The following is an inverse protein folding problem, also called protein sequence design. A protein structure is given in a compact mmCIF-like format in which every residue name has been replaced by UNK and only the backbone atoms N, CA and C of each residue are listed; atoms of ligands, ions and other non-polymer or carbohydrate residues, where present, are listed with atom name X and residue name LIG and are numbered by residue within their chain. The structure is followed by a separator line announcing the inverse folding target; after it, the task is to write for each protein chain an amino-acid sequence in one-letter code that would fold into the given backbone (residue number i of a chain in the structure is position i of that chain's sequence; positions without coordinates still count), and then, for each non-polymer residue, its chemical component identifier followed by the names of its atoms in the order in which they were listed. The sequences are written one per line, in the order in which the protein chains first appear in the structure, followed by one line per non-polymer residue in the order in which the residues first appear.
data_IF_208704860064
#
_entry.id   IF_208704860064
#
_cell.length_a   1.000
_cell.length_b   1.000
_cell.length_c   1.000
_cell.angle_alpha   90.00
_cell.angle_beta   90.00
_cell.angle_gamma   90.00
#
_symmetry.space_group_name_H-M   'P 1'
#
loop_
_entity.id
_entity.type
_entity.pdbx_description
1 polymer ?
#
# COMPACT_ATOMS: atom_id res chain seq x y z
N UNK A 1 -17.40 -17.88 11.15
CA UNK A 1 -17.26 -16.42 10.93
C UNK A 1 -16.21 -16.22 9.53
N UNK A 2 -16.76 -15.39 8.85
CA UNK A 2 -15.66 -15.07 7.68
C UNK A 2 -14.20 -14.02 8.01
N UNK A 3 -13.40 -14.23 8.10
CA UNK A 3 -12.23 -13.59 8.34
C UNK A 3 -11.73 -11.92 7.12
N UNK A 4 -12.02 -11.15 7.55
CA UNK A 4 -11.73 -9.90 6.60
C UNK A 4 -10.31 -9.29 6.52
N UNK A 5 -9.92 -9.38 5.29
CA UNK A 5 -8.65 -8.64 5.53
C UNK A 5 -8.79 -7.10 5.19
N UNK A 6 -7.47 -6.40 5.61
CA UNK A 6 -7.22 -5.36 6.16
C UNK A 6 -7.62 -4.59 4.91
N UNK A 7 -8.67 -3.11 5.72
CA UNK A 7 -9.18 -2.55 4.54
C UNK A 7 -9.47 -0.80 5.26
N UNK A 8 -8.73 0.17 4.49
CA UNK A 8 -8.59 1.58 4.69
C UNK A 8 -9.38 2.10 4.27
N UNK A 9 -10.09 3.75 3.80
CA UNK A 9 -10.72 4.55 2.88
C UNK A 9 -10.35 5.86 3.34
N UNK A 10 -9.79 6.42 2.10
CA UNK A 10 -9.97 8.43 2.06
C UNK A 10 -10.45 8.88 1.32
N UNK A 11 -10.56 10.18 1.19
CA UNK A 11 -11.54 10.71 0.70
C UNK A 11 -10.89 12.23 0.35
N UNK A 12 -10.55 12.62 -0.24
CA UNK A 12 -9.81 13.19 -0.90
C UNK A 12 -10.74 14.57 -2.20
N UNK A 13 -10.67 15.52 -2.41
CA UNK A 13 -10.44 16.93 -3.26
C UNK A 13 -10.18 16.61 -4.50
N UNK A 14 -8.90 15.97 -4.75
CA UNK A 14 -8.32 15.42 -5.65
C UNK A 14 -9.04 14.54 -6.68
N UNK A 15 -8.63 14.83 -8.03
CA UNK A 15 -8.53 13.76 -9.00
C UNK A 15 -8.48 12.36 -9.06
N UNK A 16 -9.27 11.58 -10.09
CA UNK A 16 -8.55 10.15 -9.71
C UNK A 16 -7.16 9.99 -10.60
N UNK A 17 -7.28 10.97 -11.44
CA UNK A 17 -5.92 11.14 -11.63
C UNK A 17 -4.57 11.50 -11.02
N UNK A 18 -4.63 12.39 -10.54
CA UNK A 18 -3.76 12.26 -9.25
C UNK A 18 -4.01 11.71 -7.90
N UNK A 19 -5.11 11.20 -7.48
CA UNK A 19 -4.76 9.63 -6.97
C UNK A 19 -3.71 8.42 -7.07
N UNK A 20 -4.28 8.26 -8.70
CA UNK A 20 -3.53 7.22 -9.28
C UNK A 20 -2.16 7.64 -9.27
N UNK A 21 -1.49 8.68 -9.63
CA UNK A 21 -0.23 9.12 -9.95
C UNK A 21 0.35 8.99 -8.78
N UNK A 22 -0.32 9.53 -7.12
CA UNK A 22 0.73 9.46 -6.03
C UNK A 22 0.46 7.95 -5.71
N UNK A 23 0.17 7.08 -6.03
CA UNK A 23 0.06 5.13 -5.39
C UNK A 23 0.95 5.32 -6.69
N UNK A 24 1.47 5.60 -7.67
CA UNK A 24 2.27 5.02 -8.29
C UNK A 24 3.96 4.90 -8.28
N UNK A 25 4.12 6.31 -6.98
CA UNK A 25 5.30 6.81 -6.61
C UNK A 25 5.71 6.49 -4.67
N UNK A 26 5.68 4.91 -4.35
CA UNK A 26 5.42 4.46 -3.28
C UNK A 26 6.65 5.96 -2.75
N UNK A 27 7.93 5.32 -3.63
CA UNK A 27 9.32 5.97 -2.70
C UNK A 27 8.23 7.69 -2.22
N UNK A 28 7.43 8.00 -2.61
CA UNK A 28 7.21 9.44 -1.74
C UNK A 28 6.02 9.33 -0.68
N UNK A 29 5.51 8.23 -0.28
CA UNK A 29 4.70 8.21 0.56
C UNK A 29 4.57 6.74 1.43
N UNK A 30 5.37 6.25 0.91
CA UNK A 30 5.94 4.69 2.18
C UNK A 30 7.44 4.73 2.59
N UNK A 31 6.96 5.06 4.09
CA UNK A 31 8.53 5.22 4.73
C UNK A 31 9.33 3.81 4.35
N UNK A 32 10.57 4.27 4.15
CA UNK A 32 11.56 2.63 4.15
C UNK A 32 12.10 3.37 2.65
N UNK A 33 13.11 2.16 2.46
CA UNK A 33 13.58 2.17 0.79
C UNK A 33 13.21 1.93 -0.15
N UNK A 34 13.14 2.24 -1.60
CA UNK A 34 12.26 2.27 -2.69
C UNK A 34 13.41 1.81 -3.57
N UNK A 35 13.28 0.32 -4.06
CA UNK A 35 14.09 0.32 -5.19
C UNK A 35 13.61 -0.24 -6.19
N UNK A 36 13.64 0.16 -7.43
CA UNK A 36 12.71 0.17 -8.50
C UNK A 36 11.74 0.20 -8.81
N UNK A 37 10.75 0.21 -9.80
CA UNK A 37 9.76 1.03 -10.29
C UNK A 37 8.05 0.46 -10.40
N UNK A 38 7.16 1.05 -9.86
CA UNK A 38 5.77 0.97 -9.95
C UNK A 38 5.21 1.86 -10.75
N UNK A 39 5.65 1.95 -12.02
CA UNK A 39 4.84 2.99 -12.87
C UNK A 39 3.46 2.17 -14.16
N UNK A 40 4.31 1.26 -14.50
CA UNK A 40 3.22 0.50 -15.24
C UNK A 40 3.42 -1.24 -15.40
N UNK A 41 2.35 -1.54 -15.78
CA UNK A 41 1.78 -3.48 -15.43
C UNK A 41 3.31 -4.33 -15.83
N UNK A 42 3.74 -5.02 -14.79
CA UNK A 42 4.82 -6.09 -15.07
C UNK A 42 5.98 -5.35 -14.10
N UNK A 43 5.90 -4.23 -13.77
CA UNK A 43 7.23 -3.27 -13.04
C UNK A 43 7.58 -4.21 -11.40
N UNK A 44 8.34 -4.10 -11.28
CA UNK A 44 8.70 -4.85 -9.92
C UNK A 44 9.49 -3.57 -8.84
N UNK A 45 9.42 -3.78 -7.76
CA UNK A 45 9.83 -2.73 -6.77
C UNK A 45 10.07 -3.62 -5.40
N UNK A 46 11.42 -3.29 -4.90
CA UNK A 46 11.32 -3.68 -3.58
C UNK A 46 11.51 -2.72 -2.19
N UNK A 47 10.60 -2.63 -1.53
CA UNK A 47 10.88 -2.51 -0.07
C UNK A 47 11.25 -2.77 0.96
N UNK A 48 12.14 -2.02 1.62
CA UNK A 48 12.95 -2.50 2.77
C UNK A 48 12.78 -0.99 3.88
N UNK A 49 12.59 -1.60 5.20
CA UNK A 49 12.11 -0.64 6.18
C UNK A 49 13.23 -1.21 7.34
N UNK A 50 14.26 -0.98 7.45
CA UNK A 50 15.73 -0.78 8.23
C UNK A 50 15.97 -2.65 8.07
N UNK A 51 16.05 -3.24 9.06
CA UNK A 51 16.53 -5.12 9.32
C UNK A 51 15.18 -5.29 9.77
N UNK A 52 13.54 -5.30 9.43
CA UNK A 52 12.58 -5.22 10.14
C UNK A 52 11.63 -6.14 9.16
N UNK A 53 11.73 -5.52 7.67
CA UNK A 53 10.83 -5.15 6.61
C UNK A 53 11.54 -5.52 5.49
N UNK A 54 10.94 -6.58 4.25
CA UNK A 54 11.56 -6.50 3.37
C UNK A 54 10.68 -7.09 2.43
N UNK A 55 10.21 -6.85 1.25
CA UNK A 55 9.23 -7.23 0.44
C UNK A 55 9.94 -7.07 -1.17
N UNK A 56 8.99 -7.52 -1.77
CA UNK A 56 9.13 -6.96 -3.19
C UNK A 56 7.71 -7.37 -3.84
N UNK A 57 7.67 -6.37 -4.41
CA UNK A 57 6.18 -6.30 -5.14
C UNK A 57 5.72 -6.69 -6.58
N UNK A 58 4.92 -6.79 -7.22
CA UNK A 58 4.73 -6.59 -8.55
C UNK A 58 3.43 -6.43 -9.10
N UNK A 59 3.41 -5.11 -9.80
CA UNK A 59 2.38 -4.83 -10.54
C UNK A 59 1.97 -6.06 -11.52
N UNK A 60 0.33 -5.82 -10.76
CA UNK A 60 -0.28 -7.52 -11.76
C UNK A 60 -1.74 -6.63 -12.03
N UNK A 61 -1.88 -5.75 -11.89
CA UNK A 61 -2.96 -4.93 -12.45
C UNK A 61 -2.88 -3.84 -12.58
N UNK A 62 -3.31 -2.66 -13.39
CA UNK A 62 -3.41 -1.51 -13.55
C UNK A 62 -4.67 -0.72 -14.27
N UNK A 63 -5.57 -0.34 -14.01
CA UNK A 63 -6.38 0.15 -14.94
C UNK A 63 -6.54 1.83 -14.27
N UNK A 64 -5.71 2.77 -15.37
CA UNK A 64 -5.97 3.82 -15.54
C UNK A 64 -7.16 4.95 -14.96
N UNK A 65 -6.52 5.56 -13.26
CA UNK A 65 -7.24 6.10 -12.83
C UNK A 65 -8.45 5.37 -12.07
N UNK A 66 -8.53 3.87 -12.12
CA UNK A 66 -9.55 3.43 -11.08
C UNK A 66 -8.71 1.95 -10.59
N UNK A 67 -7.73 1.76 -10.61
CA UNK A 67 -7.33 0.39 -9.82
C UNK A 67 -6.19 0.02 -10.05
N UNK A 68 -5.03 -0.15 -8.98
CA UNK A 68 -3.98 -0.71 -8.94
C UNK A 68 -3.63 -1.81 -7.97
N UNK A 69 -2.87 -2.94 -8.10
CA UNK A 69 -2.64 -4.33 -7.62
C UNK A 69 -1.47 -4.32 -7.78
N UNK A 70 -0.95 -4.72 -6.72
CA UNK A 70 0.98 -5.11 -6.45
C UNK A 70 0.47 -6.84 -6.10
N UNK A 71 1.53 -7.87 -6.76
CA UNK A 71 1.28 -9.12 -5.98
C UNK A 71 3.03 -8.95 -4.98
N UNK A 72 2.49 -9.40 -3.64
CA UNK A 72 3.83 -9.58 -2.61
C UNK A 72 3.95 -10.55 -3.15
N UNK A 73 5.48 -11.07 -3.99
CA UNK A 73 6.05 -11.86 -4.99
C UNK A 73 7.47 -12.53 -3.32
N UNK A 74 7.76 -11.94 -2.67
CA UNK A 74 8.76 -12.28 -1.89
C UNK A 74 8.71 -11.56 -0.80
N UNK A 75 8.72 -11.82 0.37
CA UNK A 75 8.69 -11.24 1.64
C UNK A 75 9.74 -11.13 2.47
N UNK A 76 10.47 -10.73 3.71
CA UNK A 76 10.95 -11.21 4.78
C UNK A 76 10.83 -10.18 6.01
N UNK A 77 10.17 -10.92 6.96
CA UNK A 77 9.32 -9.93 8.00
C UNK A 77 10.12 -10.62 9.22
N UNK A 78 11.43 -10.05 9.84
CA UNK A 78 12.21 -10.68 10.75
C UNK A 78 11.94 -10.40 12.26
N UNK A 79 10.53 -9.65 12.68
CA UNK A 79 9.74 -9.84 14.03
C UNK A 79 8.63 -10.75 13.87
N UNK A 80 8.63 -11.59 12.96
CA UNK A 80 7.34 -12.66 12.67
C UNK A 80 7.81 -14.25 13.12
N UNK A 81 7.15 -15.00 13.10
CA UNK A 81 7.98 -16.39 13.32
C UNK A 81 8.16 -16.56 12.01
N UNK A 82 6.87 -16.69 11.21
CA UNK A 82 6.59 -16.83 9.96
C UNK A 82 7.48 -15.49 8.95
N UNK A 83 8.52 -15.64 8.67
CA UNK A 83 8.73 -14.31 7.61
C UNK A 83 8.21 -13.98 6.84
N UNK A 84 7.87 -14.90 6.08
CA UNK A 84 7.10 -15.23 4.88
C UNK A 84 5.86 -15.05 4.58
N UNK A 85 5.11 -14.58 5.43
CA UNK A 85 3.78 -14.50 5.56
C UNK A 85 2.56 -13.19 4.72
N UNK A 86 3.94 -12.74 4.03
CA UNK A 86 2.99 -11.46 3.46
C UNK A 86 3.34 -12.33 1.83
N UNK A 87 4.23 -13.17 1.53
CA UNK A 87 4.43 -13.52 0.11
C UNK A 87 3.27 -14.44 -0.01
N UNK A 88 2.93 -14.04 -1.72
CA UNK A 88 1.34 -14.37 -1.73
C UNK A 88 0.16 -13.46 -2.03
N UNK A 89 0.47 -12.68 -0.86
CA UNK A 89 -0.64 -11.34 -0.85
C UNK A 89 -0.95 -10.51 -1.85
N UNK A 90 -2.01 -9.96 -1.84
CA UNK A 90 -2.10 -8.74 -2.68
C UNK A 90 -2.40 -7.61 -2.25
N UNK A 91 -1.86 -6.21 -2.75
CA UNK A 91 -2.09 -5.18 -2.00
C UNK A 91 -2.91 -4.19 -3.34
N UNK A 92 -4.48 -4.07 -2.70
CA UNK A 92 -5.08 -3.29 -4.10
C UNK A 92 -5.50 -1.86 -3.32
N UNK A 93 -5.51 -0.93 -4.62
CA UNK A 93 -5.50 0.11 -4.10
C UNK A 93 -6.87 0.56 -5.60
N UNK A 94 -8.31 0.88 -4.74
CA UNK A 94 -9.16 1.33 -5.90
C UNK A 94 -10.07 2.39 -5.66
N UNK A 95 -9.98 3.14 -6.88
CA UNK A 95 -10.55 4.12 -6.97
C UNK A 95 -11.79 5.01 -7.87
N UNK A 96 -12.40 5.86 -7.02
CA UNK A 96 -13.76 6.06 -7.17
C UNK A 96 -13.84 7.30 -7.19
N UNK A 97 -14.70 7.94 -8.19
CA UNK A 97 -15.33 9.61 -8.36
C UNK A 97 -16.52 8.91 -7.47
N UNK A 98 -16.63 10.40 -6.11
CA UNK A 98 -18.18 10.14 -5.93
C UNK A 98 -18.65 11.51 -5.36
N UNK A 99 -19.38 12.74 -5.87
CA UNK A 99 -20.36 13.66 -5.12
C UNK A 99 -18.72 14.75 -5.27
N UNK A 100 -18.32 14.80 -6.97
CA UNK A 100 -16.87 15.89 -6.87
C UNK A 100 -16.29 15.48 -6.17
N UNK A 101 -15.39 14.41 -5.30
CA UNK A 101 -14.61 13.69 -4.60
C UNK A 101 -14.22 12.55 -4.93
N UNK A 102 -12.91 11.94 -4.88
CA UNK A 102 -12.32 10.78 -5.16
C UNK A 102 -12.05 10.19 -3.81
N UNK A 103 -12.59 8.85 -4.07
CA UNK A 103 -12.35 7.71 -2.83
C UNK A 103 -11.34 6.83 -3.53
N UNK A 104 -10.84 7.08 -1.97
CA UNK A 104 -9.61 5.60 -2.61
C UNK A 104 -9.67 4.45 -0.99
N UNK A 105 -9.62 3.48 -1.85
CA UNK A 105 -10.17 2.50 -1.03
C UNK A 105 -8.98 1.18 -0.92
N UNK A 106 -8.39 1.06 -0.19
CA UNK A 106 -6.74 0.39 0.42
C UNK A 106 -7.38 -0.88 0.52
N UNK A 107 -6.99 -2.37 0.27
CA UNK A 107 -6.82 -3.38 1.13
C UNK A 107 -6.06 -4.09 0.45
N UNK A 108 -5.29 -4.46 1.53
CA UNK A 108 -4.14 -5.89 1.65
C UNK A 108 -4.81 -7.18 1.66
N UNK A 109 -5.22 -7.96 0.75
CA UNK A 109 -6.02 -9.28 0.07
C UNK A 109 -4.57 -10.43 0.99
N UNK A 110 -5.32 -10.77 1.69
CA UNK A 110 -4.32 -11.88 2.36
C UNK A 110 -4.12 -11.62 4.08
N UNK A 111 -4.22 -9.97 4.29
CA UNK A 111 -4.07 -9.96 5.65
C UNK A 111 -4.81 -9.71 6.43
N UNK A 112 -5.31 -10.94 6.98
CA UNK A 112 -6.36 -10.70 7.68
C UNK A 112 -5.80 -11.71 9.59
N UNK A 113 -6.88 -11.83 10.02
CA UNK A 113 -6.64 -11.78 11.96
C UNK A 113 -5.64 -13.08 12.03
N UNK A 114 -5.47 -13.83 11.28
CA UNK A 114 -4.68 -15.24 11.12
C UNK A 114 -3.07 -15.05 11.18
N UNK A 115 -2.63 -13.64 10.49
CA UNK A 115 -1.31 -13.10 10.22
C UNK A 115 -1.04 -13.00 11.35
N UNK A 116 0.11 -13.43 11.76
CA UNK A 116 0.85 -13.10 13.41
C UNK A 116 1.27 -11.35 13.09
N UNK A 117 1.70 -10.65 11.98
CA UNK A 117 1.86 -9.12 12.04
C UNK A 117 0.62 -8.46 11.83
N UNK A 118 -0.67 -9.12 11.90
CA UNK A 118 -2.30 -8.67 11.61
C UNK A 118 -2.04 -7.06 12.29
N UNK A 119 -2.03 -7.48 13.55
CA UNK A 119 -2.13 -5.66 14.20
C UNK A 119 -1.15 -4.81 13.98
N UNK A 120 -0.12 -4.93 13.85
CA UNK A 120 1.50 -4.11 13.38
C UNK A 120 1.25 -3.56 12.24
N UNK A 121 1.12 -4.68 10.82
CA UNK A 121 0.89 -4.66 9.88
C UNK A 121 -0.26 -3.11 9.64
N UNK A 122 -1.41 -3.49 10.11
CA UNK A 122 -3.01 -3.26 9.68
C UNK A 122 -2.41 -1.52 10.59
N UNK A 123 -1.96 -1.70 11.77
CA UNK A 123 -1.47 -0.11 12.11
C UNK A 123 -0.54 1.04 11.49
N UNK A 124 0.82 0.23 10.57
CA UNK A 124 1.17 0.62 9.87
C UNK A 124 0.46 1.46 8.21
N UNK A 125 -0.20 0.14 8.03
CA UNK A 125 -0.90 0.67 6.95
C UNK A 125 -1.61 1.91 6.97
N UNK A 126 -2.73 1.78 7.97
CA UNK A 126 -3.37 2.82 8.55
C UNK A 126 -2.48 3.72 8.51
N UNK A 127 -1.06 4.28 9.19
CA UNK A 127 -0.70 5.75 9.12
C UNK A 127 0.06 6.31 7.90
N UNK A 128 0.15 4.77 6.97
CA UNK A 128 0.67 5.20 5.37
C UNK A 128 -0.35 5.50 4.91
N UNK A 129 -1.18 5.26 4.76
CA UNK A 129 -2.51 5.64 3.69
C UNK A 129 -2.76 7.27 4.49
N UNK A 130 -3.43 6.84 5.98
CA UNK A 130 -4.20 8.13 6.10
C UNK A 130 -3.52 9.30 6.24
N UNK A 131 -2.38 8.56 6.67
CA UNK A 131 -1.10 10.23 6.99
C UNK A 131 -0.21 10.38 5.75
N UNK A 132 0.50 9.10 5.45
CA UNK A 132 1.55 9.39 3.80
C UNK A 132 0.51 9.47 2.72
N UNK A 133 0.50 8.74 2.36
CA UNK A 133 -0.14 9.09 0.68
C UNK A 133 -1.54 10.11 0.72
N UNK A 134 -2.18 10.39 2.13
CA UNK A 134 -3.19 11.24 2.31
C UNK A 134 -2.38 12.63 1.84
N UNK A 135 -1.46 12.89 2.44
CA UNK A 135 -0.45 13.75 2.66
C UNK A 135 0.21 14.37 1.18
N UNK A 136 0.22 13.05 0.27
CA UNK A 136 0.87 13.48 -0.59
C UNK A 136 0.12 13.95 -1.72
N UNK A 137 -1.32 13.26 -1.61
CA UNK A 137 -2.41 13.68 -2.63
C UNK A 137 -2.54 15.06 -2.62
N UNK A 138 -3.25 15.60 -1.12
CA UNK A 138 -3.47 16.53 -0.32
C UNK A 138 -2.32 17.84 -1.18
N UNK A 139 -1.11 17.81 -0.46
CA UNK A 139 0.14 19.06 -0.31
C UNK A 139 0.72 18.48 -1.56
N UNK A 140 1.04 17.49 -2.05
CA UNK A 140 1.99 17.09 -3.03
C UNK A 140 3.15 16.35 -2.40
N UNK A 141 3.37 16.65 -1.07
CA UNK A 141 4.26 16.13 -0.44
C UNK A 141 4.16 14.99 0.74
N UNK A 142 4.69 13.94 0.47
CA UNK A 142 4.76 12.86 1.19
C UNK A 142 5.30 13.18 2.55
N UNK A 143 4.10 12.70 3.70
CA UNK A 143 4.67 12.82 5.34
C UNK A 143 5.42 11.44 5.59
N UNK A 144 6.61 11.99 6.30
CA UNK A 144 7.32 11.03 7.35
C UNK A 144 6.72 9.78 7.83
N UNK A 145 7.14 8.79 8.02
CA UNK A 145 6.07 7.93 9.05
C UNK A 145 6.77 7.18 10.07
N UNK A 146 6.83 7.34 11.09
CA UNK A 146 7.81 6.50 12.07
C UNK A 146 7.29 5.12 12.13
N UNK A 147 7.50 3.93 11.66
CA UNK A 147 7.09 3.10 12.05
C UNK A 147 7.97 1.73 12.87
N UNK A 148 7.48 1.25 13.54
CA UNK A 148 7.93 0.81 14.95
C UNK A 148 7.30 1.03 16.47
#
# INVERSE_FOLDING_TARGET
MKKQDFTTTIIVGQTPSQVFNAINNPQNWWSGEINGSADKLNDEFTYRYKEFHLSKQRIVEMIPDQKVVWLVTESIINYAEDKKEWTGTKISFEIAEQNNKTQLRFIHLGLDPDIECFDSCSNSWSQLIQQGLFSLITTGKGRQIFLG
#
